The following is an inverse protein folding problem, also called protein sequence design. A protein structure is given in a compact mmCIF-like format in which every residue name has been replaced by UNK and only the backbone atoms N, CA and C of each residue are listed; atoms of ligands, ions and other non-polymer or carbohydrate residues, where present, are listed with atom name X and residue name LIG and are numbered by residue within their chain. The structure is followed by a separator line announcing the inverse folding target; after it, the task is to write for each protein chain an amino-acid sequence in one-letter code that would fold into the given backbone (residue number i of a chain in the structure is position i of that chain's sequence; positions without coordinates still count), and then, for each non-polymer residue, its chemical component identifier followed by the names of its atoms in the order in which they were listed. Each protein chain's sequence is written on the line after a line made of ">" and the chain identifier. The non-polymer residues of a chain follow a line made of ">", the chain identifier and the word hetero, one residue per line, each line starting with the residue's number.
data_IF_510136438987
#
_entry.id   IF_510136438987
#
_cell.length_a   1.000
_cell.length_b   1.000
_cell.length_c   1.000
_cell.angle_alpha   90.00
_cell.angle_beta   90.00
_cell.angle_gamma   90.00
#
_symmetry.space_group_name_H-M   'P 1'
#
loop_
_entity.id
_entity.type
_entity.pdbx_description
1 polymer ?
#
# COMPACT_ATOMS: atom_id res chain seq x y z
N UNK A 1 6.91 17.93 -9.61
CA UNK A 1 6.09 16.95 -8.65
C UNK A 1 5.51 15.97 -9.40
N UNK A 2 6.04 15.20 -9.05
CA UNK A 2 5.39 13.40 -9.73
C UNK A 2 3.67 13.07 -9.40
N UNK A 3 2.85 13.46 -10.31
CA UNK A 3 1.72 12.97 -9.99
C UNK A 3 1.16 11.87 -9.56
N UNK A 4 0.58 11.26 -8.81
CA UNK A 4 -0.10 10.09 -8.20
C UNK A 4 0.31 8.72 -9.58
N UNK A 5 -0.39 9.41 -10.14
CA UNK A 5 -0.23 8.73 -11.59
C UNK A 5 0.75 8.14 -11.90
N UNK A 6 1.70 8.94 -12.12
CA UNK A 6 3.33 8.81 -12.48
C UNK A 6 3.78 7.73 -11.61
N UNK A 7 4.01 8.46 -10.16
CA UNK A 7 4.18 6.97 -9.32
C UNK A 7 3.78 5.72 -9.33
N UNK A 8 2.65 5.59 -9.63
CA UNK A 8 1.37 3.60 -9.78
C UNK A 8 2.40 3.30 -11.12
N UNK A 9 2.60 4.29 -12.06
CA UNK A 9 2.78 4.10 -13.55
C UNK A 9 4.46 3.45 -13.69
N UNK A 10 5.45 3.33 -12.53
CA UNK A 10 6.80 3.50 -12.00
C UNK A 10 7.16 2.00 -12.59
N UNK A 11 8.36 1.51 -13.19
CA UNK A 11 8.93 -0.03 -13.34
C UNK A 11 8.75 -0.17 -11.95
N UNK A 12 9.43 0.16 -10.60
CA UNK A 12 9.15 0.44 -9.35
C UNK A 12 7.99 -0.23 -8.95
N UNK A 13 7.80 -1.37 -8.40
CA UNK A 13 6.48 -1.74 -7.29
C UNK A 13 6.26 -0.66 -6.12
N UNK A 14 4.63 -0.30 -6.46
CA UNK A 14 4.45 0.46 -5.36
C UNK A 14 2.97 0.12 -4.36
N UNK A 15 3.82 0.23 -3.38
CA UNK A 15 2.66 -0.46 -2.15
C UNK A 15 1.93 0.51 -1.74
N UNK A 16 0.23 0.87 -1.70
CA UNK A 16 -0.31 2.10 -1.59
C UNK A 16 -1.12 1.26 -0.19
N UNK A 17 -1.21 2.12 1.14
CA UNK A 17 -1.39 1.86 2.01
C UNK A 17 -2.46 2.87 2.37
N UNK A 18 -3.85 2.36 2.54
CA UNK A 18 -4.66 2.99 2.78
C UNK A 18 -5.10 3.20 4.39
N UNK A 19 -5.20 4.09 5.01
CA UNK A 19 -4.89 4.18 6.27
C UNK A 19 -5.88 5.14 6.99
N UNK A 20 -6.46 5.47 8.33
CA UNK A 20 -7.50 5.88 8.57
C UNK A 20 -6.44 6.30 10.09
N UNK A 21 -7.09 7.76 10.98
CA UNK A 21 -6.61 7.99 12.58
C UNK A 21 -6.89 7.24 13.07
N UNK A 22 -8.29 6.96 12.95
CA UNK A 22 -9.15 6.10 13.73
C UNK A 22 -8.93 4.60 13.67
N UNK A 23 -8.43 4.12 12.70
CA UNK A 23 -7.95 2.91 12.43
C UNK A 23 -7.31 2.43 13.19
N UNK A 24 -7.87 1.22 14.92
CA UNK A 24 -6.72 0.42 15.98
C UNK A 24 -6.05 -0.14 15.18
N UNK A 25 -6.54 -1.29 13.77
CA UNK A 25 -5.19 -2.23 13.36
C UNK A 25 -4.04 -1.91 12.30
N UNK A 26 -4.61 -0.77 11.87
CA UNK A 26 -3.45 0.31 11.56
C UNK A 26 -2.04 0.74 12.00
N UNK A 27 -2.56 0.94 12.93
CA UNK A 27 -1.00 1.15 14.32
C UNK A 27 -0.75 -0.28 14.23
N UNK A 28 -0.48 -1.37 14.35
CA UNK A 28 0.36 -2.32 14.20
C UNK A 28 0.83 -2.67 12.90
N UNK A 29 0.10 -2.54 11.72
CA UNK A 29 0.73 -2.37 10.49
C UNK A 29 1.58 -1.47 10.24
N UNK A 30 1.98 -0.26 10.93
CA UNK A 30 2.68 1.36 10.51
C UNK A 30 4.13 0.63 10.65
N UNK A 31 4.68 -0.26 11.60
CA UNK A 31 5.62 -0.65 11.53
C UNK A 31 6.33 -2.04 11.12
N UNK A 32 5.29 -2.90 10.53
CA UNK A 32 5.60 -4.11 9.59
C UNK A 32 5.64 -3.51 8.35
N UNK A 33 5.07 -2.62 7.75
CA UNK A 33 5.28 -1.80 6.52
C UNK A 33 6.91 -1.04 6.34
N UNK A 34 7.16 -0.28 7.57
CA UNK A 34 8.42 0.31 7.68
C UNK A 34 9.72 -0.96 7.38
N UNK A 35 9.20 -2.34 7.74
CA UNK A 35 10.29 -2.85 8.45
C UNK A 35 10.08 -4.09 6.51
N UNK A 36 9.03 -3.83 5.94
CA UNK A 36 9.08 -4.27 4.35
C UNK A 36 9.88 -3.03 3.79
N UNK A 37 9.67 -2.35 3.97
CA UNK A 37 10.51 -0.94 3.02
C UNK A 37 12.25 -0.88 3.38
N UNK A 38 12.14 -1.88 4.45
CA UNK A 38 13.96 -1.66 5.23
C UNK A 38 14.91 -3.05 4.72
N UNK A 39 13.99 -4.36 4.41
CA UNK A 39 14.30 -5.33 3.69
C UNK A 39 14.16 -5.24 2.28
N UNK A 40 13.54 -4.45 1.72
CA UNK A 40 13.20 -4.36 0.28
C UNK A 40 13.94 -3.09 -0.45
N UNK A 41 14.30 -2.29 0.48
CA UNK A 41 14.93 -0.68 0.06
C UNK A 41 14.59 -0.12 -1.55
N UNK A 42 15.59 -0.36 -2.36
CA UNK A 42 14.86 0.64 -3.47
C UNK A 42 14.44 -0.64 -4.57
N UNK A 43 13.97 -1.60 -4.35
CA UNK A 43 13.05 -2.38 -4.93
C UNK A 43 11.58 -2.45 -4.84
N UNK A 44 10.97 -1.63 -3.36
CA UNK A 44 9.30 -1.06 -3.51
C UNK A 44 9.43 0.45 -2.95
N UNK A 45 8.18 1.35 -3.61
CA UNK A 45 7.88 2.28 -2.70
C UNK A 45 6.79 2.20 -2.07
N UNK A 46 6.97 2.24 -1.20
CA UNK A 46 5.32 2.28 0.21
C UNK A 46 4.71 3.52 0.12
N UNK A 47 3.64 4.17 -0.26
CA UNK A 47 2.65 5.18 0.00
C UNK A 47 1.76 5.17 1.09
N UNK A 48 1.46 5.60 2.22
CA UNK A 48 0.19 5.75 2.84
C UNK A 48 -0.79 6.89 2.68
N UNK A 49 -1.99 6.56 2.26
CA UNK A 49 -2.78 7.31 2.11
C UNK A 49 -4.10 7.26 3.19
N UNK A 50 -4.25 8.59 3.44
CA UNK A 50 -4.93 8.35 4.55
C UNK A 50 -6.44 9.05 3.54
N UNK A 51 -7.47 7.98 3.98
CA UNK A 51 -9.11 7.65 3.29
C UNK A 51 -9.56 9.23 3.71
N UNK A 52 -9.88 9.72 4.52
CA UNK A 52 -10.11 10.58 5.72
C UNK A 52 -9.73 12.14 4.67
N UNK A 53 -8.69 11.90 4.71
CA UNK A 53 -7.82 13.31 3.46
C UNK A 53 -8.27 13.13 2.39
N UNK A 54 -8.20 11.66 2.27
CA UNK A 54 -8.59 11.81 0.20
C UNK A 54 -9.51 10.60 -0.08
N UNK A 55 -10.60 11.34 0.12
CA UNK A 55 -11.93 10.78 -0.14
C UNK A 55 -11.97 9.93 -1.53
N UNK A 56 -11.48 11.52 -2.42
CA UNK A 56 -11.71 10.91 -3.92
C UNK A 56 -11.02 9.60 -4.54
N UNK A 57 -9.86 9.63 -3.81
CA UNK A 57 -8.46 8.27 -4.02
C UNK A 57 -9.66 7.27 -3.48
N UNK A 58 -10.26 7.18 -2.05
CA UNK A 58 -10.51 5.97 -1.65
C UNK A 58 -11.69 5.08 -2.28
N UNK A 59 -12.32 6.11 -2.89
CA UNK A 59 -13.77 5.90 -3.34
C UNK A 59 -13.40 5.64 -5.08
N UNK A 60 -12.37 5.73 -5.69
CA UNK A 60 -11.93 5.42 -6.78
C UNK A 60 -11.15 4.03 -7.10
N UNK A 61 -10.16 3.72 -6.19
CA UNK A 61 -10.28 2.23 -5.40
C UNK A 61 -11.04 1.21 -4.84
N UNK A 62 -12.48 2.16 -4.71
CA UNK A 62 -13.50 1.47 -3.56
C UNK A 62 -13.26 0.82 -2.54
N UNK A 63 -12.19 1.66 -1.87
CA UNK A 63 -11.41 1.15 -0.15
C UNK A 63 -13.22 1.45 0.70
N UNK A 64 -13.26 0.49 1.05
CA UNK A 64 -14.58 0.48 2.01
C UNK A 64 -14.30 -0.01 3.40
N UNK A 65 -13.18 0.19 3.43
CA UNK A 65 -12.67 -0.44 4.96
C UNK A 65 -11.09 -0.18 5.06
N UNK A 66 -10.80 0.05 6.13
CA UNK A 66 -9.25 -0.27 6.32
C UNK A 66 -8.33 -1.09 7.48
N UNK A 67 -7.26 -1.40 7.74
CA UNK A 67 -6.55 -1.38 6.47
C UNK A 67 -6.74 -1.74 5.35
N UNK A 68 -6.07 -1.16 3.90
CA UNK A 68 -6.38 -1.96 2.74
C UNK A 68 -5.24 -1.48 1.73
N UNK A 69 -4.71 -2.97 1.33
CA UNK A 69 -3.32 -2.46 0.47
C UNK A 69 -3.31 -2.66 -0.95
N UNK A 70 -3.04 -1.71 -1.46
CA UNK A 70 -2.82 -2.31 -3.19
C UNK A 70 -1.48 -1.87 -3.64
N UNK A 71 -1.22 -3.41 -4.56
CA UNK A 71 0.74 -2.95 -4.86
C UNK A 71 0.30 -2.87 -6.60
N UNK A 72 0.72 -2.21 -7.25
CA UNK A 72 0.87 -1.10 -8.21
C UNK A 72 1.90 -1.39 -8.76
N UNK A 73 2.40 -2.22 -10.38
CA UNK A 73 3.38 -2.12 -10.95
C UNK A 73 3.07 -2.23 -12.33
N UNK A 74 3.91 -0.98 -12.91
CA UNK A 74 3.87 -0.33 -14.61
C UNK A 74 2.43 0.50 -14.46
N UNK A 75 1.86 0.19 -13.50
CA UNK A 75 0.25 0.98 -13.87
C UNK A 75 -1.05 0.31 -13.09
N UNK A 76 -0.47 -1.24 -13.52
CA UNK A 76 -1.49 -2.32 -13.01
C UNK A 76 -1.30 -2.86 -11.69
N UNK A 77 -2.65 -3.20 -11.12
CA UNK A 77 -3.05 -3.82 -9.78
C UNK A 77 -2.58 -5.34 -9.87
N UNK A 78 -1.32 -5.50 -9.52
CA UNK A 78 -0.78 -6.82 -9.27
C UNK A 78 -1.11 -7.84 -7.91
N UNK A 79 -1.56 -6.84 -7.14
CA UNK A 79 -2.31 -7.17 -6.04
C UNK A 79 -2.70 -6.34 -4.76
N UNK A 80 -3.99 -6.75 -4.27
CA UNK A 80 -4.94 -6.24 -3.27
C UNK A 80 -5.31 -6.99 -2.29
N UNK A 81 -5.11 -6.88 -1.32
CA UNK A 81 -5.92 -6.97 -0.24
C UNK A 81 -6.12 -6.31 1.08
N UNK A 82 -7.48 -6.53 1.49
CA UNK A 82 -7.69 -5.80 2.95
C UNK A 82 -7.74 -6.60 4.02
N UNK A 83 -7.49 -5.89 5.25
CA UNK A 83 -7.19 -6.29 6.55
C UNK A 83 -5.66 -6.40 6.89
N UNK A 84 -5.76 -6.07 8.35
CA UNK A 84 -3.91 -6.33 8.91
C UNK A 84 -3.60 -7.90 8.75
N UNK A 85 -2.20 -7.61 8.90
CA UNK A 85 -1.51 -9.02 8.25
C UNK A 85 -0.07 -8.85 8.76
N UNK A 86 0.44 -10.06 9.32
CA UNK A 86 1.93 -9.94 9.60
C UNK A 86 3.11 -9.76 8.65
N UNK A 87 3.86 -9.44 9.02
CA UNK A 87 5.19 -8.96 8.17
C UNK A 87 5.59 -9.82 7.04
N UNK A 88 5.78 -11.64 7.61
CA UNK A 88 6.41 -12.49 6.74
C UNK A 88 5.41 -12.61 5.65
N UNK A 89 3.91 -12.57 5.94
CA UNK A 89 2.79 -12.80 5.11
C UNK A 89 2.74 -11.76 4.10
N UNK A 90 2.90 -10.09 4.49
CA UNK A 90 2.89 -9.31 3.48
C UNK A 90 3.82 -9.39 2.98
N UNK A 91 5.38 -9.60 3.10
CA UNK A 91 6.81 -9.64 2.12
C UNK A 91 6.47 -10.81 1.17
N UNK A 92 5.65 -12.02 1.63
CA UNK A 92 5.55 -12.85 0.82
C UNK A 92 4.56 -12.59 -0.28
N UNK A 93 3.46 -11.97 0.06
CA UNK A 93 2.58 -11.40 -1.20
C UNK A 93 3.31 -10.59 -2.03
N UNK A 94 3.81 -9.52 -1.60
CA UNK A 94 4.53 -8.80 -2.47
C UNK A 94 5.58 -9.79 -3.31
N UNK A 95 6.18 -10.47 -2.90
CA UNK A 95 7.55 -10.91 -3.66
C UNK A 95 6.69 -12.11 -4.57
N UNK A 96 5.65 -12.42 -4.25
CA UNK A 96 4.94 -13.53 -5.27
C UNK A 96 4.28 -12.90 -6.47
N UNK A 97 3.88 -11.15 -6.20
CA UNK A 97 3.32 -10.62 -7.06
C UNK A 97 4.09 -9.20 -8.00
N UNK A 98 5.39 -9.76 -7.77
CA UNK A 98 6.42 -8.96 -8.74
C UNK A 98 7.17 -9.97 -9.31
#
# INVERSE_FOLDING_TARGET
>A
MATFKEIINSEKPTLLDFHATWCGPCKTLAPVLEDVKNEMKDSIRILKIDVDKNPKVADRYKIRGVPTMILFKKGEIVWRESGAMDRKTLLSKIKNAI
#
